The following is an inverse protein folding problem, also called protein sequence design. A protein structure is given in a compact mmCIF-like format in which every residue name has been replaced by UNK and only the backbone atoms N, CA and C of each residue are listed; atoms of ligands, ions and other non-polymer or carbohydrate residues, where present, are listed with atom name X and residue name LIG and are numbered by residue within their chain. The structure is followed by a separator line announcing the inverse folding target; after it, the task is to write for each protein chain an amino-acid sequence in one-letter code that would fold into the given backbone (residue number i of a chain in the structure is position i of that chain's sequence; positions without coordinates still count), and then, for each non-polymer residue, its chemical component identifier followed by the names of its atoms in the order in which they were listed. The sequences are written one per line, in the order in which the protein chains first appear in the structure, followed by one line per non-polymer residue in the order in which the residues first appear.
data_IF_908156907193
#
_entry.id   IF_908156907193
#
_cell.length_a   1.000
_cell.length_b   1.000
_cell.length_c   1.000
_cell.angle_alpha   90.00
_cell.angle_beta   90.00
_cell.angle_gamma   90.00
#
_symmetry.space_group_name_H-M   'P 1'
#
loop_
_entity.id
_entity.type
_entity.pdbx_description
1 polymer ?
#
# COMPACT_ATOMS: atom_id res chain seq x y z
N UNK A 1 3.05 -6.85 -24.53
CA UNK A 1 2.07 -7.22 -23.19
C UNK A 1 2.81 -8.55 -22.35
N UNK A 2 3.37 -9.50 -22.38
CA UNK A 2 3.99 -10.67 -21.67
C UNK A 2 4.96 -9.70 -20.18
N UNK A 3 5.86 -8.04 -21.02
CA UNK A 3 7.06 -7.69 -19.98
C UNK A 3 5.94 -6.96 -19.12
N UNK A 4 5.07 -6.07 -19.42
CA UNK A 4 4.14 -5.44 -18.58
C UNK A 4 3.66 -6.09 -17.85
N UNK A 5 2.81 -6.95 -17.96
CA UNK A 5 2.61 -8.19 -16.87
C UNK A 5 3.69 -8.61 -16.03
N UNK A 6 5.06 -8.70 -16.57
CA UNK A 6 6.28 -9.42 -15.23
C UNK A 6 6.70 -8.08 -14.63
N UNK A 7 6.78 -7.10 -15.11
CA UNK A 7 6.63 -5.60 -14.12
C UNK A 7 6.00 -5.56 -12.59
N UNK A 8 4.38 -5.71 -13.17
CA UNK A 8 3.58 -5.08 -12.30
C UNK A 8 4.01 -6.79 -11.13
N UNK A 9 3.92 -7.98 -11.68
CA UNK A 9 4.10 -8.77 -10.77
C UNK A 9 5.37 -8.42 -9.45
N UNK A 10 6.29 -8.29 -10.22
CA UNK A 10 7.59 -7.10 -9.33
C UNK A 10 7.10 -6.18 -8.64
N UNK A 11 6.54 -5.34 -9.07
CA UNK A 11 6.25 -3.99 -8.03
C UNK A 11 4.74 -3.71 -7.62
N UNK A 12 3.92 -4.39 -7.67
CA UNK A 12 2.89 -4.23 -7.03
C UNK A 12 2.84 -4.87 -5.57
N UNK A 13 3.82 -6.07 -5.02
CA UNK A 13 3.67 -6.27 -3.51
C UNK A 13 4.73 -5.64 -2.98
N UNK A 14 5.81 -4.93 -3.82
CA UNK A 14 6.67 -3.83 -3.55
C UNK A 14 5.84 -2.19 -2.76
N UNK A 15 5.13 -2.29 -3.80
CA UNK A 15 4.40 -0.90 -3.67
C UNK A 15 3.43 -0.77 -2.63
N UNK A 16 2.71 -1.95 -2.36
CA UNK A 16 1.78 -2.53 -0.98
C UNK A 16 2.53 -2.38 0.17
N UNK A 17 3.93 -2.85 0.38
CA UNK A 17 4.84 -3.19 1.36
C UNK A 17 5.16 -1.74 1.75
N UNK A 18 5.70 -0.94 1.36
CA UNK A 18 6.09 0.16 1.43
C UNK A 18 5.06 1.39 1.91
N UNK A 19 3.97 1.50 0.77
CA UNK A 19 2.78 2.06 1.49
C UNK A 19 2.38 2.00 2.90
N UNK A 20 2.56 0.20 3.33
CA UNK A 20 2.27 -0.18 4.66
C UNK A 20 3.38 0.75 5.75
N UNK A 21 4.60 0.25 5.56
CA UNK A 21 5.11 0.91 6.28
C UNK A 21 5.47 2.09 6.48
N UNK A 22 4.64 2.78 5.50
CA UNK A 22 4.74 4.51 5.53
C UNK A 22 3.38 4.86 6.39
N UNK A 23 2.22 4.15 6.19
CA UNK A 23 1.20 4.18 7.30
C UNK A 23 1.52 3.93 8.25
N UNK A 24 2.45 2.91 8.95
CA UNK A 24 2.74 2.64 10.57
C UNK A 24 3.45 3.50 10.71
N UNK A 25 4.66 4.37 10.30
CA UNK A 25 5.37 5.30 10.80
C UNK A 25 4.79 6.45 10.63
N UNK A 26 3.99 6.78 9.33
CA UNK A 26 3.07 8.50 9.84
C UNK A 26 2.11 7.81 11.46
N UNK A 27 1.18 6.57 11.56
CA UNK A 27 0.85 5.90 12.95
C UNK A 27 1.63 6.71 13.96
N UNK A 28 2.33 6.15 13.99
CA UNK A 28 4.08 6.25 15.21
C UNK A 28 4.04 7.72 15.32
N UNK A 29 4.54 8.27 14.61
CA UNK A 29 4.67 9.79 14.63
C UNK A 29 3.66 10.72 15.01
N UNK A 30 2.42 10.16 14.51
CA UNK A 30 0.97 11.07 14.94
C UNK A 30 0.74 10.42 16.41
N UNK A 31 1.36 9.72 17.11
CA UNK A 31 1.07 9.55 18.80
C UNK A 31 2.34 10.12 19.18
N UNK A 32 3.34 10.65 18.94
CA UNK A 32 4.20 11.81 19.60
C UNK A 32 3.95 12.79 19.12
N UNK A 33 3.87 13.52 17.64
CA UNK A 33 3.69 14.31 17.12
C UNK A 33 2.05 14.73 16.72
N UNK A 34 1.11 14.75 17.80
CA UNK A 34 -0.65 14.83 17.28
C UNK A 34 -0.73 16.48 16.89
N UNK A 35 -0.02 17.21 16.99
CA UNK A 35 -0.50 18.61 16.16
C UNK A 35 -0.41 18.77 14.45
N UNK A 36 1.15 17.92 14.15
CA UNK A 36 0.92 17.87 12.79
C UNK A 36 -0.18 16.99 12.16
N UNK A 37 -0.78 15.64 12.93
CA UNK A 37 -1.86 15.36 12.18
C UNK A 37 -1.53 14.73 11.13
N UNK A 38 -0.47 13.78 11.36
CA UNK A 38 -0.07 12.53 10.45
C UNK A 38 -1.22 12.14 9.25
N UNK A 39 -2.17 11.66 10.33
CA UNK A 39 -3.34 10.28 10.12
C UNK A 39 -4.48 11.08 9.71
N UNK A 40 -4.87 11.91 9.91
CA UNK A 40 -6.42 12.54 9.67
C UNK A 40 -5.70 14.28 8.78
N UNK A 41 -5.01 14.00 7.58
CA UNK A 41 -5.06 14.84 6.36
C UNK A 41 -5.69 14.02 4.96
N UNK A 42 -5.52 15.02 4.88
CA UNK A 42 -6.53 14.47 2.76
C UNK A 42 -5.45 13.63 2.38
N UNK A 43 -4.05 13.93 2.00
CA UNK A 43 -2.93 13.02 1.46
C UNK A 43 -2.93 11.83 2.14
N UNK A 44 -2.94 11.61 3.11
CA UNK A 44 -2.68 10.76 4.23
C UNK A 44 -3.77 9.51 4.01
N UNK A 45 -5.36 10.29 3.69
CA UNK A 45 -6.38 9.42 3.62
C UNK A 45 -6.32 8.79 2.30
N UNK A 46 -5.88 9.85 1.02
CA UNK A 46 -5.42 9.23 -0.22
C UNK A 46 -4.95 8.03 -0.61
N UNK A 47 -3.29 8.18 0.04
CA UNK A 47 -2.65 6.89 0.11
C UNK A 47 -3.04 5.52 0.63
N UNK A 48 -4.29 5.80 2.25
CA UNK A 48 -4.56 5.08 2.69
C UNK A 48 -5.71 4.23 1.51
N UNK A 49 -6.47 4.98 1.03
CA UNK A 49 -7.46 4.61 0.14
C UNK A 49 -6.36 3.19 -1.50
N UNK A 50 -5.48 4.29 -1.45
CA UNK A 50 -4.34 4.05 -2.87
C UNK A 50 -3.58 2.35 -2.15
N UNK A 51 -3.39 2.43 -0.94
CA UNK A 51 -3.07 1.15 -0.55
C UNK A 51 -3.71 0.34 -0.29
N UNK A 52 -5.34 0.61 0.11
CA UNK A 52 -6.20 -0.74 0.58
C UNK A 52 -7.01 -1.30 -0.76
N UNK A 53 -6.91 -0.08 -2.62
CA UNK A 53 -7.08 -0.58 -3.72
C UNK A 53 -5.55 -2.03 -3.34
N UNK A 54 -4.81 -1.59 -3.58
CA UNK A 54 -3.31 -2.16 -4.47
C UNK A 54 -3.24 -3.78 -3.59
N UNK A 55 -3.42 -3.72 -2.07
CA UNK A 55 -3.99 -4.65 -1.09
C UNK A 55 -4.99 -5.70 -2.09
N UNK A 56 -6.03 -4.77 -2.30
CA UNK A 56 -6.98 -5.88 -3.09
C UNK A 56 -6.34 -6.41 -4.20
N UNK A 57 -5.77 -5.55 -5.09
CA UNK A 57 -5.37 -6.68 -6.07
C UNK A 57 -4.54 -7.49 -5.79
N UNK A 58 -3.17 -6.98 -5.38
CA UNK A 58 -2.35 -7.79 -4.67
C UNK A 58 -2.54 -9.72 -3.87
N UNK A 59 -3.81 -9.31 -3.35
CA UNK A 59 -4.32 -10.43 -2.74
C UNK A 59 -5.12 -11.41 -3.74
N UNK A 60 -6.08 -10.54 -4.62
CA UNK A 60 -6.66 -11.26 -5.76
C UNK A 60 -5.51 -12.17 -7.07
N UNK A 61 -4.10 -11.18 -6.91
CA UNK A 61 -3.27 -11.90 -7.89
C UNK A 61 -2.73 -13.05 -7.29
N UNK A 62 -2.60 -13.15 -5.72
CA UNK A 62 -2.02 -13.83 -4.96
C UNK A 62 -2.44 -14.93 -4.78
N UNK A 63 -3.83 -15.34 -4.73
CA UNK A 63 -4.80 -16.34 -4.50
C UNK A 63 -5.11 -17.28 -5.83
N UNK A 64 -5.06 -16.02 -7.02
CA UNK A 64 -5.03 -16.67 -8.31
C UNK A 64 -3.40 -17.56 -8.52
N UNK A 65 -2.26 -16.81 -8.17
CA UNK A 65 -0.94 -17.61 -8.24
C UNK A 65 -1.00 -18.93 -7.58
N UNK A 66 -1.69 -19.32 -6.20
CA UNK A 66 -1.72 -20.10 -5.04
C UNK A 66 -2.75 -21.15 -5.90
N UNK A 67 -3.82 -21.29 -6.68
CA UNK A 67 -4.56 -21.76 -7.65
C UNK A 67 -4.04 -22.57 -8.25
N UNK A 68 -3.11 -22.14 -9.23
CA UNK A 68 -2.17 -22.80 -10.15
C UNK A 68 -1.08 -24.03 -9.51
#
# INVERSE_FOLDING_TARGET
MKNMLSILKGLLPHAVLILSLMMITFYITDQFNRPMAFINNDITKALLFLLSLLAIVQSVYMIRQNRK
#
